data_IF_373349204664
#
_entry.id   IF_373349204664
#
_cell.length_a   1.000
_cell.length_b   1.000
_cell.length_c   1.000
_cell.angle_alpha   90.00
_cell.angle_beta   90.00
_cell.angle_gamma   90.00
#
_symmetry.space_group_name_H-M   'P 1'
#
loop_
_entity.id
_entity.type
_entity.pdbx_description
1 polymer ?
#
# COMPACT_ATOMS: atom_id res chain seq x y z
N UNK A 1 23.39 -71.00 9.85
CA UNK A 1 24.72 -71.57 10.70
C UNK A 1 25.18 -70.35 11.78
N UNK A 2 24.86 -70.52 12.77
CA UNK A 2 25.72 -69.75 13.38
C UNK A 2 27.07 -69.45 14.00
N UNK A 3 27.40 -68.52 13.75
CA UNK A 3 29.27 -68.41 13.35
C UNK A 3 29.46 -67.58 14.73
N UNK A 4 29.97 -67.73 15.65
CA UNK A 4 30.83 -67.41 17.12
C UNK A 4 31.43 -66.08 16.67
N UNK A 5 31.88 -65.36 17.30
CA UNK A 5 32.76 -63.40 17.29
C UNK A 5 34.27 -63.99 16.80
N UNK A 6 34.73 -65.49 16.76
CA UNK A 6 36.16 -65.93 16.42
C UNK A 6 35.50 -66.96 14.98
N UNK A 7 35.20 -66.25 14.31
CA UNK A 7 35.02 -67.21 12.78
C UNK A 7 35.92 -66.47 11.91
N UNK A 8 37.24 -67.44 11.48
CA UNK A 8 37.84 -67.11 10.55
C UNK A 8 37.75 -67.57 9.04
N UNK A 9 36.34 -67.60 8.82
CA UNK A 9 35.74 -68.23 7.19
C UNK A 9 35.67 -67.04 6.45
N UNK A 10 36.36 -67.41 5.21
CA UNK A 10 36.56 -66.57 4.18
C UNK A 10 35.10 -65.92 3.68
N UNK A 11 33.90 -66.28 4.26
CA UNK A 11 32.70 -65.44 3.95
C UNK A 11 32.14 -64.51 4.72
N UNK A 12 33.26 -63.97 5.71
CA UNK A 12 32.85 -63.25 6.72
C UNK A 12 34.28 -61.97 6.26
N UNK A 13 35.58 -62.11 5.82
CA UNK A 13 36.58 -61.71 5.11
C UNK A 13 36.02 -60.22 3.94
N UNK A 14 34.71 -60.11 3.45
CA UNK A 14 34.43 -59.43 2.43
C UNK A 14 33.60 -58.29 3.07
N UNK A 15 33.87 -56.90 3.58
CA UNK A 15 33.58 -55.66 3.75
C UNK A 15 32.47 -55.56 2.39
N UNK A 16 31.34 -55.32 2.82
CA UNK A 16 30.46 -54.69 1.42
C UNK A 16 31.00 -53.34 1.50
N UNK A 17 31.20 -53.05 -0.33
CA UNK A 17 31.69 -51.42 -0.21
C UNK A 17 30.68 -50.79 0.18
N UNK A 18 30.84 -49.98 1.48
CA UNK A 18 30.16 -49.37 1.96
C UNK A 18 29.73 -47.92 1.15
N UNK A 19 28.62 -48.47 0.32
CA UNK A 19 27.95 -47.32 -0.53
C UNK A 19 27.61 -45.74 -0.19
N UNK A 20 28.56 -44.96 -0.22
CA UNK A 20 28.16 -43.74 0.08
C UNK A 20 27.11 -43.18 -0.54
N UNK A 21 25.70 -43.20 0.39
CA UNK A 21 24.83 -41.99 -0.08
C UNK A 21 25.48 -40.90 0.38
N UNK A 22 24.72 -40.09 -0.71
CA UNK A 22 24.83 -38.55 -0.82
C UNK A 22 23.62 -38.31 0.48
N UNK A 23 23.99 -37.77 1.42
CA UNK A 23 22.82 -37.12 2.97
C UNK A 23 23.16 -35.53 2.33
N UNK A 24 22.13 -34.89 1.65
CA UNK A 24 21.91 -33.46 0.87
C UNK A 24 21.56 -33.14 2.70
N UNK A 25 22.39 -31.72 2.75
CA UNK A 25 22.90 -31.12 3.82
C UNK A 25 21.49 -29.79 4.34
N UNK A 26 21.12 -29.87 5.74
CA UNK A 26 20.17 -29.21 5.62
C UNK A 26 19.70 -27.47 5.33
N UNK A 27 18.88 -27.41 4.47
CA UNK A 27 18.45 -27.13 3.86
C UNK A 27 18.79 -25.00 4.30
N UNK A 28 19.34 -24.22 3.98
CA UNK A 28 20.08 -22.69 4.69
C UNK A 28 18.51 -22.08 5.29
N UNK A 29 18.71 -21.26 6.25
CA UNK A 29 17.37 -20.63 6.86
C UNK A 29 17.75 -19.47 5.80
N UNK A 30 16.20 -18.72 5.44
CA UNK A 30 16.17 -17.84 4.85
C UNK A 30 16.63 -16.53 5.48
N UNK A 31 17.88 -15.25 4.80
CA UNK A 31 18.06 -14.02 5.69
C UNK A 31 16.73 -13.03 5.56
N UNK A 32 15.13 -13.63 5.56
CA UNK A 32 14.29 -12.76 5.63
C UNK A 32 14.35 -12.00 6.60
N UNK A 33 14.13 -10.77 7.39
CA UNK A 33 14.56 -10.19 8.54
C UNK A 33 12.85 -10.84 9.30
N UNK A 34 13.31 -11.46 10.36
CA UNK A 34 12.13 -12.11 11.05
C UNK A 34 11.66 -10.78 11.83
N UNK A 35 10.06 -10.79 11.35
CA UNK A 35 8.95 -9.98 12.08
C UNK A 35 8.37 -10.80 13.44
N UNK A 36 9.21 -9.68 14.59
CA UNK A 36 8.30 -10.19 15.58
C UNK A 36 7.99 -9.16 15.75
N UNK A 37 6.72 -9.32 16.61
CA UNK A 37 5.46 -7.94 17.37
C UNK A 37 6.62 -7.86 18.41
N UNK A 38 6.94 -6.53 18.94
CA UNK A 38 7.14 -6.24 20.28
C UNK A 38 6.08 -5.02 20.87
N UNK A 39 5.45 -5.56 21.66
CA UNK A 39 4.06 -5.48 22.46
C UNK A 39 5.14 -4.18 23.47
N UNK A 40 4.31 -3.04 23.47
CA UNK A 40 4.93 -1.94 23.89
C UNK A 40 3.99 -2.26 25.96
N UNK A 41 4.91 -2.35 26.43
CA UNK A 41 4.24 -2.49 28.00
C UNK A 41 4.22 -0.83 28.56
N UNK A 42 4.15 0.24 28.13
CA UNK A 42 3.40 1.48 28.41
C UNK A 42 1.47 1.20 28.84
N UNK A 43 1.19 1.21 29.73
CA UNK A 43 -0.43 1.22 29.92
C UNK A 43 -0.70 1.99 29.45
N UNK A 44 -2.15 2.21 28.84
CA UNK A 44 -2.74 2.67 27.70
C UNK A 44 -3.79 3.58 29.18
N UNK A 45 -3.60 5.16 29.21
CA UNK A 45 -4.46 6.07 29.59
C UNK A 45 -6.02 6.17 29.07
N UNK A 46 -6.49 5.48 29.95
CA UNK A 46 -7.97 4.99 29.39
C UNK A 46 -8.98 6.05 30.52
N UNK A 47 -8.65 7.12 30.82
CA UNK A 47 -9.17 8.41 31.85
C UNK A 47 -9.92 9.15 30.95
N UNK A 48 -11.17 9.27 30.59
CA UNK A 48 -11.99 9.90 29.75
C UNK A 48 -12.10 11.42 30.80
N UNK A 49 -12.34 12.66 30.20
CA UNK A 49 -12.78 13.71 31.15
C UNK A 49 -14.26 13.46 31.92
N UNK A 50 -15.04 12.80 31.66
CA UNK A 50 -16.51 12.29 32.45
C UNK A 50 -15.99 11.33 33.70
N UNK A 51 -15.62 10.58 33.32
CA UNK A 51 -15.06 9.53 34.60
C UNK A 51 -13.82 10.31 35.42
N UNK A 52 -13.27 11.41 35.31
CA UNK A 52 -12.67 12.00 36.11
C UNK A 52 -13.69 13.61 36.79
N UNK A 53 -14.91 13.65 36.49
CA UNK A 53 -15.64 14.73 36.45
C UNK A 53 -16.93 14.29 37.13
N UNK A 54 -17.55 13.06 37.16
CA UNK A 54 -18.86 12.88 37.19
C UNK A 54 -18.16 11.90 38.85
N UNK A 55 -17.50 12.08 39.87
CA UNK A 55 -17.12 11.11 40.88
C UNK A 55 -18.83 10.77 42.09
N UNK A 56 -18.88 9.89 42.10
CA UNK A 56 -20.61 9.43 42.96
C UNK A 56 -19.91 10.27 44.35
N UNK A 57 -21.05 11.24 44.60
CA UNK A 57 -20.78 11.89 46.00
C UNK A 57 -20.50 11.31 47.20
N UNK A 58 -20.15 11.44 48.48
CA UNK A 58 -20.27 10.90 49.45
C UNK A 58 -21.92 10.44 49.60
N UNK A 59 -21.79 9.21 49.64
CA UNK A 59 -22.90 8.03 50.51
C UNK A 59 -23.55 8.99 51.72
N UNK A 60 -24.89 9.55 51.61
CA UNK A 60 -25.05 9.99 52.75
C UNK A 60 -25.13 9.40 54.21
N UNK A 61 -23.82 9.18 54.43
CA UNK A 61 -23.16 8.63 55.57
C UNK A 61 -23.71 9.34 56.89
N UNK A 62 -24.55 8.84 58.04
CA UNK A 62 -24.54 9.26 59.18
C UNK A 62 -25.13 10.65 59.85
N UNK A 63 -25.00 11.57 58.78
CA UNK A 63 -25.59 12.80 59.28
C UNK A 63 -26.66 13.57 58.66
N UNK A 64 -27.76 12.38 58.38
CA UNK A 64 -29.19 12.80 57.63
C UNK A 64 -29.63 13.07 58.61
N UNK A 65 -30.49 13.92 58.44
CA UNK A 65 -31.41 14.59 59.95
C UNK A 65 -32.48 13.37 59.62
N UNK A 66 -32.46 12.65 61.13
CA UNK A 66 -33.59 11.73 61.04
C UNK A 66 -35.18 12.08 60.36
N UNK A 67 -36.29 11.97 60.07
CA UNK A 67 -37.90 12.73 59.98
C UNK A 67 -38.48 12.75 61.26
N UNK A 68 -38.86 13.49 61.43
CA UNK A 68 -40.21 13.51 62.78
C UNK A 68 -41.22 13.38 62.25
N UNK A 69 -42.02 12.06 63.04
CA UNK A 69 -43.51 11.45 62.35
C UNK A 69 -44.02 11.98 63.91
N UNK A 70 -45.57 12.31 63.79
CA UNK A 70 -46.47 12.71 64.31
C UNK A 70 -47.22 11.28 64.87
N UNK A 71 -47.45 11.50 66.39
CA UNK A 71 -48.04 10.41 67.57
C UNK A 71 -49.82 10.22 66.97
N UNK A 72 -50.20 9.25 66.93
CA UNK A 72 -51.21 9.02 66.54
C UNK A 72 -51.98 8.42 68.43
N UNK A 73 -53.02 9.94 68.10
CA UNK A 73 -53.91 10.00 69.39
C UNK A 73 -55.56 9.97 69.20
N UNK A 74 -56.06 8.59 68.32
CA UNK A 74 -57.43 8.25 68.01
C UNK A 74 -58.05 7.47 68.88
N UNK A 75 -58.50 7.75 69.87
CA UNK A 75 -60.04 6.99 70.71
C UNK A 75 -60.81 6.51 69.79
N UNK A 76 -60.82 5.22 69.74
CA UNK A 76 -62.37 4.79 68.80
C UNK A 76 -63.27 4.59 69.55
N UNK A 77 -64.71 5.52 69.81
CA UNK A 77 -66.06 5.08 70.77
C UNK A 77 -66.73 3.84 69.99
N UNK A 78 -66.66 2.95 70.75
CA UNK A 78 -67.59 1.36 70.36
C UNK A 78 -69.31 1.91 69.96
N UNK A 79 -69.97 2.70 69.22
CA UNK A 79 -70.99 2.60 69.32
C UNK A 79 -71.49 1.87 67.87
N UNK A 80 -72.67 0.96 67.75
CA UNK A 80 -72.97 0.16 66.21
C UNK A 80 -74.12 1.31 65.48
N UNK A 81 -73.35 2.13 64.89
CA UNK A 81 -74.28 2.56 63.58
C UNK A 81 -75.45 2.02 63.16
N UNK A 82 -76.59 2.66 62.39
CA UNK A 82 -76.99 1.71 61.39
C UNK A 82 -77.21 2.13 60.08
N UNK A 83 -76.82 1.17 59.21
CA UNK A 83 -76.31 1.18 57.93
C UNK A 83 -76.77 1.50 57.07
N UNK A 84 -78.34 1.64 57.20
CA UNK A 84 -79.08 2.04 56.86
C UNK A 84 -79.80 3.52 55.97
N UNK A 85 -79.04 4.22 54.97
CA UNK A 85 -79.16 5.64 54.35
C UNK A 85 -80.54 5.74 53.79
N UNK A 86 -81.77 6.65 54.46
CA UNK A 86 -82.61 6.67 53.50
C UNK A 86 -82.26 6.45 52.27
N UNK A 87 -81.24 6.78 50.95
CA UNK A 87 -81.27 6.59 50.03
C UNK A 87 -81.03 5.03 49.75
N UNK A 88 -80.79 4.14 50.34
CA UNK A 88 -80.53 2.37 50.07
C UNK A 88 -82.37 2.53 49.79
N UNK A 89 -82.91 2.60 50.76
CA UNK A 89 -84.54 2.47 51.42
C UNK A 89 -85.11 3.15 50.04
N UNK A 90 -85.15 4.19 49.25
CA UNK A 90 -85.96 5.02 48.32
C UNK A 90 -85.21 5.10 47.22
N UNK A 91 -84.14 4.58 46.78
CA UNK A 91 -83.99 4.35 45.39
C UNK A 91 -83.42 2.66 44.87
N UNK A 92 -84.57 1.67 44.95
CA UNK A 92 -84.19 0.48 44.65
C UNK A 92 -84.08 0.55 43.07
N UNK A 93 -82.89 0.06 42.52
CA UNK A 93 -82.54 -0.05 41.12
C UNK A 93 -83.73 -0.29 40.20
N UNK A 94 -83.56 0.40 38.93
CA UNK A 94 -84.45 0.50 38.10
C UNK A 94 -85.02 -0.83 36.97
N UNK A 95 -85.56 -1.88 37.88
CA UNK A 95 -85.57 -3.22 37.67
C UNK A 95 -86.71 -3.43 35.84
N UNK A 96 -86.77 -2.36 35.71
CA UNK A 96 -87.70 -2.08 33.57
C UNK A 96 -87.60 -1.09 33.12
N UNK A 97 -86.45 -1.06 33.08
CA UNK A 97 -85.81 0.20 31.88
C UNK A 97 -86.84 -0.27 30.34
N UNK A 98 -87.40 0.38 29.96
CA UNK A 98 -87.63 -0.71 28.76
C UNK A 98 -86.76 -0.02 27.95
N UNK A 99 -85.54 -0.73 26.88
CA UNK A 99 -85.06 -0.34 25.87
C UNK A 99 -85.98 -0.01 24.78
N UNK A 100 -86.06 1.50 24.29
CA UNK A 100 -86.56 1.75 23.01
C UNK A 100 -85.53 1.55 21.90
N UNK A 101 -85.83 0.32 21.09
CA UNK A 101 -84.79 0.22 19.97
C UNK A 101 -84.42 1.04 19.29
N UNK A 102 -83.87 1.33 19.11
CA UNK A 102 -83.22 2.15 17.99
C UNK A 102 -83.51 2.42 16.35
N UNK A 103 -84.50 2.48 15.42
CA UNK A 103 -85.10 2.25 14.09
C UNK A 103 -84.13 1.84 13.20
N UNK A 104 -84.11 0.78 13.12
CA UNK A 104 -83.06 0.22 12.10
C UNK A 104 -83.54 0.55 10.27
N UNK A 105 -83.46 1.47 9.88
CA UNK A 105 -83.63 1.92 8.66
C UNK A 105 -83.01 3.58 8.91
N UNK A 106 -81.75 3.54 8.97
CA UNK A 106 -80.94 4.83 8.65
C UNK A 106 -79.24 4.01 8.25
N UNK A 107 -78.71 3.81 6.93
CA UNK A 107 -77.80 3.55 7.08
C UNK A 107 -76.77 4.48 7.73
N UNK A 108 -75.92 3.63 8.79
CA UNK A 108 -74.91 4.30 9.71
C UNK A 108 -73.74 4.26 8.72
N UNK A 109 -74.01 5.57 8.07
CA UNK A 109 -72.99 6.44 7.15
C UNK A 109 -72.21 6.62 8.80
N UNK A 110 -70.81 6.06 9.17
CA UNK A 110 -70.38 7.21 10.32
C UNK A 110 -70.42 8.71 9.77
N UNK A 111 -71.22 9.44 10.55
CA UNK A 111 -70.94 10.41 10.64
C UNK A 111 -69.35 10.90 9.96
N UNK A 112 -69.06 11.64 8.81
CA UNK A 112 -67.44 12.04 8.53
C UNK A 112 -66.93 12.28 9.66
N UNK A 113 -66.46 11.39 10.53
CA UNK A 113 -65.48 12.18 11.58
C UNK A 113 -64.23 12.79 11.03
N UNK A 114 -64.30 13.77 10.63
CA UNK A 114 -62.90 14.53 10.33
C UNK A 114 -61.95 14.79 11.28
N UNK A 115 -62.53 13.77 12.86
CA UNK A 115 -60.93 13.61 13.66
C UNK A 115 -60.41 12.40 12.60
N UNK A 116 -59.63 12.63 12.15
CA UNK A 116 -58.20 11.96 11.42
C UNK A 116 -57.57 10.77 12.56
N UNK A 117 -58.39 9.55 11.95
CA UNK A 117 -58.06 7.94 12.62
C UNK A 117 -57.35 7.34 11.35
N UNK A 118 -56.06 8.83 11.32
CA UNK A 118 -54.98 8.06 10.80
C UNK A 118 -53.97 7.68 11.56
N UNK A 119 -53.00 6.75 10.72
CA UNK A 119 -51.89 6.23 11.64
C UNK A 119 -50.58 7.83 11.94
N UNK A 120 -50.52 8.11 12.88
CA UNK A 120 -49.26 9.08 13.10
C UNK A 120 -48.06 9.12 12.01
N UNK A 121 -47.61 10.72 11.58
CA UNK A 121 -46.93 10.56 11.01
C UNK A 121 -45.58 10.23 11.50
N UNK A 122 -44.66 9.34 11.38
CA UNK A 122 -43.39 9.12 12.49
C UNK A 122 -41.92 9.73 11.35
N UNK A 123 -42.13 10.42 10.43
CA UNK A 123 -41.49 10.78 9.94
C UNK A 123 -40.89 12.43 10.23
N UNK A 124 -40.00 13.12 10.91
CA UNK A 124 -39.06 13.98 11.42
C UNK A 124 -38.44 14.45 10.40
N UNK A 125 -38.71 16.22 10.80
CA UNK A 125 -37.75 16.82 9.82
C UNK A 125 -35.96 16.64 9.75
N UNK A 126 -35.76 15.95 10.97
CA UNK A 126 -34.59 14.98 10.72
C UNK A 126 -34.12 13.77 10.11
N UNK A 127 -35.19 13.41 10.15
CA UNK A 127 -35.02 11.81 9.44
C UNK A 127 -35.05 12.32 7.58
N UNK A 128 -35.52 13.57 7.42
CA UNK A 128 -36.09 14.24 5.92
C UNK A 128 -34.59 14.56 5.80
N UNK A 129 -33.70 15.18 6.47
CA UNK A 129 -33.10 16.43 5.81
C UNK A 129 -31.86 15.91 5.83
N UNK A 130 -31.66 14.61 6.78
CA UNK A 130 -30.23 13.63 7.39
C UNK A 130 -30.50 12.65 6.27
N UNK A 131 -30.76 12.12 5.32
CA UNK A 131 -30.60 11.23 4.91
C UNK A 131 -29.22 10.64 4.14
N UNK A 132 -28.90 9.72 3.83
CA UNK A 132 -27.30 8.86 3.06
C UNK A 132 -27.23 10.12 1.86
N UNK A 133 -26.33 10.92 1.76
CA UNK A 133 -25.74 11.71 0.48
C UNK A 133 -24.73 10.94 -0.34
N UNK A 134 -24.95 10.51 -1.42
CA UNK A 134 -23.80 9.90 -2.36
C UNK A 134 -22.53 11.15 -2.28
N UNK A 135 -21.93 11.00 -1.97
CA UNK A 135 -20.85 12.05 -2.37
C UNK A 135 -19.60 11.61 -3.72
N UNK A 136 -19.25 11.99 -4.61
CA UNK A 136 -18.60 11.74 -5.87
C UNK A 136 -17.05 11.44 -5.14
N UNK A 137 -16.24 10.09 -5.48
CA UNK A 137 -15.15 10.22 -5.08
C UNK A 137 -14.35 11.14 -5.90
N UNK A 138 -13.35 11.73 -5.19
CA UNK A 138 -12.44 12.47 -5.28
C UNK A 138 -11.73 12.09 -6.02
N UNK A 139 -10.98 12.78 -7.39
CA UNK A 139 -10.02 11.80 -8.04
C UNK A 139 -8.32 11.57 -7.52
N UNK A 140 -8.17 10.03 -7.00
CA UNK A 140 -7.08 10.42 -6.41
C UNK A 140 -6.19 11.08 -6.33
N UNK A 141 -5.38 12.18 -6.10
CA UNK A 141 -3.90 13.14 -6.14
C UNK A 141 -3.10 11.91 -6.39
N UNK A 142 -2.65 12.05 -7.69
CA UNK A 142 -1.18 11.25 -7.74
C UNK A 142 0.05 12.42 -7.80
N UNK A 143 0.92 11.97 -6.94
CA UNK A 143 2.09 12.54 -6.84
C UNK A 143 3.17 12.54 -8.03
N UNK A 144 3.71 13.21 -9.01
CA UNK A 144 4.79 13.06 -9.89
C UNK A 144 5.89 12.43 -9.24
N UNK A 145 6.14 11.46 -9.65
CA UNK A 145 7.68 10.39 -8.94
C UNK A 145 8.28 11.61 -9.76
N UNK A 146 9.16 11.76 -8.33
CA UNK A 146 10.54 13.08 -8.22
C UNK A 146 11.75 11.92 -8.70
N UNK A 147 11.49 10.49 -8.67
CA UNK A 147 12.09 9.76 -8.75
C UNK A 147 12.93 9.45 -10.85
N UNK A 148 13.98 10.21 -11.01
CA UNK A 148 14.45 10.25 -12.38
C UNK A 148 15.72 9.20 -12.39
N UNK A 149 16.02 8.23 -13.14
CA UNK A 149 16.89 7.46 -13.33
C UNK A 149 17.86 8.53 -13.90
N UNK A 150 19.23 8.27 -13.81
CA UNK A 150 20.12 9.82 -14.25
C UNK A 150 20.39 8.95 -15.39
N UNK A 151 20.23 9.79 -16.46
CA UNK A 151 20.40 9.49 -18.01
C UNK A 151 21.81 9.70 -18.07
N UNK A 152 22.52 9.46 -17.73
CA UNK A 152 24.22 9.51 -17.99
C UNK A 152 24.66 8.26 -18.29
N UNK A 153 25.08 8.25 -19.43
CA UNK A 153 25.97 6.82 -20.43
C UNK A 153 26.99 6.76 -19.29
N UNK A 154 27.24 5.32 -19.04
CA UNK A 154 28.69 5.02 -18.10
C UNK A 154 29.41 5.43 -19.51
N UNK A 155 31.06 6.05 -19.15
CA UNK A 155 31.87 6.62 -19.85
C UNK A 155 32.48 5.07 -21.27
N UNK A 156 32.69 4.66 -21.76
CA UNK A 156 33.06 3.87 -22.73
C UNK A 156 34.56 4.36 -23.15
N UNK A 157 35.05 5.12 -22.20
CA UNK A 157 36.77 5.22 -22.62
C UNK A 157 37.33 4.07 -21.61
N UNK A 158 38.00 2.93 -22.38
CA UNK A 158 39.04 2.20 -21.98
C UNK A 158 40.28 2.99 -22.35
N UNK A 159 41.02 2.36 -21.25
CA UNK A 159 42.50 2.48 -21.15
C UNK A 159 43.32 2.46 -22.73
N UNK A 160 42.72 1.72 -23.54
CA UNK A 160 43.30 0.84 -24.74
C UNK A 160 42.64 1.97 -26.13
N UNK A 161 41.22 2.29 -25.63
CA UNK A 161 41.20 3.24 -27.06
C UNK A 161 41.72 4.93 -26.66
N UNK A 162 41.97 5.11 -25.24
CA UNK A 162 42.79 6.31 -24.52
C UNK A 162 44.47 6.40 -25.22
N UNK A 163 45.00 5.10 -25.29
CA UNK A 163 46.55 5.12 -25.38
C UNK A 163 46.59 5.12 -27.14
N UNK A 164 45.99 4.24 -27.87
CA UNK A 164 45.73 3.66 -29.36
C UNK A 164 45.03 4.49 -29.84
N UNK A 165 44.81 5.69 -29.99
CA UNK A 165 43.85 6.29 -31.09
C UNK A 165 44.91 6.40 -32.47
N UNK A 166 44.03 6.68 -33.73
CA UNK A 166 44.73 6.92 -34.64
C UNK A 166 45.70 7.94 -35.23
N UNK A 167 46.97 7.95 -34.69
CA UNK A 167 47.53 9.31 -35.25
C UNK A 167 47.78 9.25 -36.23
N UNK A 168 46.70 9.50 -37.12
CA UNK A 168 46.38 9.55 -38.52
C UNK A 168 47.49 10.65 -39.15
N UNK A 169 47.93 9.85 -40.58
CA UNK A 169 49.72 10.28 -41.03
C UNK A 169 49.37 12.01 -41.14
N UNK A 170 49.11 12.55 -40.63
CA UNK A 170 48.78 14.70 -40.75
C UNK A 170 49.89 15.06 -39.47
N UNK A 171 51.05 14.18 -39.41
CA UNK A 171 52.26 14.43 -38.93
C UNK A 171 52.82 15.03 -40.41
N UNK A 172 53.46 15.98 -40.72
CA UNK A 172 54.08 16.47 -41.53
C UNK A 172 55.10 16.03 -41.84
N UNK A 173 55.32 14.68 -43.23
CA UNK A 173 56.53 13.88 -43.76
C UNK A 173 57.78 15.25 -43.85
N UNK A 174 58.71 15.65 -42.82
CA UNK A 174 59.62 16.14 -42.85
C UNK A 174 60.13 16.01 -44.97
N UNK A 175 60.14 17.05 -45.31
CA UNK A 175 60.64 17.29 -46.65
C UNK A 175 62.62 17.41 -46.61
N UNK A 176 62.53 16.38 -47.69
CA UNK A 176 64.20 16.35 -46.85
C UNK A 176 64.89 17.33 -48.22
N UNK A 177 66.31 17.70 -47.11
CA UNK A 177 66.85 19.00 -47.93
C UNK A 177 67.91 18.41 -48.79
N UNK A 178 67.80 17.41 -49.42
CA UNK A 178 68.64 16.40 -50.35
C UNK A 178 68.15 17.36 -51.36
N UNK A 179 69.74 17.81 -52.02
CA UNK A 179 69.74 18.62 -53.60
C UNK A 179 68.99 17.44 -54.54
N UNK A 180 67.74 18.39 -55.48
CA UNK A 180 67.11 17.13 -56.22
C UNK A 180 68.19 17.14 -57.33
N UNK A 181 68.53 15.80 -58.22
CA UNK A 181 68.85 14.93 -58.78
C UNK A 181 68.20 15.23 -60.41
N UNK A 182 68.37 16.80 -60.80
CA UNK A 182 67.14 17.00 -62.04
C UNK A 182 68.76 17.19 -62.92
N UNK A 183 68.49 16.03 -64.23
CA UNK A 183 69.43 16.31 -65.44
C UNK A 183 69.47 17.36 -65.81
N UNK A 184 70.83 18.01 -66.51
CA UNK A 184 70.31 19.33 -67.36
C UNK A 184 71.46 19.18 -68.55
N UNK A 185 70.94 19.34 -69.65
CA UNK A 185 71.43 19.20 -70.98
C UNK A 185 72.97 20.24 -70.85
N UNK A 186 73.82 19.45 -70.57
CA UNK A 186 74.94 20.72 -71.44
C UNK A 186 74.35 21.80 -72.84
N UNK A 187 74.92 22.83 -72.20
CA UNK A 187 74.57 23.57 -73.67
C UNK A 187 76.27 23.79 -74.77
N UNK A 188 76.77 23.28 -74.19
CA UNK A 188 78.05 22.87 -75.43
C UNK A 188 77.94 21.69 -76.29
N UNK A 189 77.76 21.98 -77.34
CA UNK A 189 77.58 20.93 -78.62
C UNK A 189 78.70 19.72 -78.25
N UNK A 190 78.42 18.48 -78.77
CA UNK A 190 79.72 17.21 -78.76
C UNK A 190 80.74 18.07 -79.79
N UNK A 191 81.51 17.37 -79.27
CA UNK A 191 82.98 17.56 -80.64
C UNK A 191 83.22 16.20 -81.50
N UNK A 192 82.73 16.61 -82.73
CA UNK A 192 82.26 16.05 -83.90
C UNK A 192 83.21 15.66 -84.72
N UNK A 193 84.70 16.21 -84.14
CA UNK A 193 86.36 15.91 -84.90
C UNK A 193 86.54 14.81 -84.21
N UNK A 194 86.66 13.64 -85.13
CA UNK A 194 87.05 12.22 -85.19
C UNK A 194 88.31 12.08 -85.87
N UNK A 195 89.08 11.61 -85.75
CA UNK A 195 90.64 11.22 -85.80
C UNK A 195 90.47 11.42 -87.36
N UNK A 196 89.56 10.37 -87.75
CA UNK A 196 89.40 10.23 -89.65
C UNK A 196 88.83 10.66 -90.45
N UNK A 197 88.14 11.88 -89.82
CA UNK A 197 88.07 13.19 -90.20
C UNK A 197 88.92 14.14 -90.69
N UNK A 198 89.54 14.18 -89.32
CA UNK A 198 90.92 14.79 -89.51
C UNK A 198 92.05 14.59 -90.57
N UNK A 199 92.37 13.02 -90.59
CA UNK A 199 93.59 12.43 -90.95
C UNK A 199 93.41 12.40 -92.67
N UNK A 200 92.30 12.11 -92.99
CA UNK A 200 91.84 11.74 -94.65
C UNK A 200 90.87 13.22 -95.52
N UNK A 201 91.98 14.22 -95.85
CA UNK A 201 91.23 14.84 -96.43
C UNK A 201 91.53 14.93 -97.90
N UNK A 202 90.20 14.63 -98.44
CA UNK A 202 90.59 14.68 -99.84
C UNK A 202 91.68 15.52 -100.67
N UNK A 203 92.63 14.56 -101.25
CA UNK A 203 94.07 15.35 -102.42
C UNK A 203 93.60 14.79 -103.60
N UNK A 204 93.81 16.35 -104.03
CA UNK A 204 93.64 16.07 -105.34
C UNK A 204 95.41 14.59 -106.48
N UNK A 205 94.97 13.67 -106.78
CA UNK A 205 95.83 12.81 -107.20
C UNK A 205 96.64 13.81 -108.60
N UNK A 206 97.43 13.89 -108.63
CA UNK A 206 98.54 14.82 -109.81
C UNK A 206 98.04 13.71 -111.36
N UNK A 207 97.70 14.09 -112.06
CA UNK A 207 97.55 13.33 -113.63
C UNK A 207 98.11 13.04 -114.01
N UNK A 208 98.68 12.11 -114.61
CA UNK A 208 99.94 10.76 -115.47
C UNK A 208 99.61 11.72 -116.81
#
# INVERSE_FOLDING_TARGET
LGHEDTCNCCCCSNPQPAYLKYVQPSVPKSFKPVRYYWCNEIPFEADTTYKLSFLDGPTPSRNSVKPVLPEDSLTVGDGKLNDETIHKLSYLGNWSVKREIPNESGPWRAVQQWLGRGPIQDNTTSKDAYTWKCIARSKPFKASTNLRCPCASIDDKTTYKLSYYESGCRIPVPESFKPKKIYTKSNVPMDEKTTYKLSYWPYETPSK
#
